data_IF_788120517547
#
_entry.id   IF_788120517547
#
_cell.length_a   1.000
_cell.length_b   1.000
_cell.length_c   1.000
_cell.angle_alpha   90.00
_cell.angle_beta   90.00
_cell.angle_gamma   90.00
#
_symmetry.space_group_name_H-M   'P 1'
#
loop_
_entity.id
_entity.type
_entity.pdbx_description
1 polymer ?
#
# COMPACT_ATOMS: atom_id res chain seq x y z
N UNK A 1 -3.92 45.24 -46.08
CA UNK A 1 -4.48 45.45 -45.22
C UNK A 1 -5.46 44.24 -44.71
N UNK A 2 -5.11 43.23 -43.92
CA UNK A 2 -6.06 42.27 -43.97
C UNK A 2 -5.14 41.29 -42.88
N UNK A 3 -5.01 41.56 -41.27
CA UNK A 3 -4.88 41.20 -40.18
C UNK A 3 -4.17 39.38 -40.47
N UNK A 4 -2.60 39.36 -40.12
CA UNK A 4 -1.85 38.13 -39.68
C UNK A 4 -2.07 37.69 -38.37
N UNK A 5 -2.74 36.01 -38.99
CA UNK A 5 -3.05 35.05 -37.84
C UNK A 5 -2.03 34.99 -36.98
N UNK A 6 -1.52 35.86 -35.54
CA UNK A 6 -0.34 35.83 -34.92
C UNK A 6 -1.39 34.85 -33.92
N UNK A 7 -0.80 33.18 -33.32
CA UNK A 7 -0.29 32.75 -31.89
C UNK A 7 -0.87 33.32 -31.01
N UNK A 8 -1.76 32.03 -30.68
CA UNK A 8 -1.20 31.90 -29.29
C UNK A 8 -2.14 30.52 -29.03
N UNK A 9 -1.15 29.39 -28.61
CA UNK A 9 -1.04 28.43 -28.60
C UNK A 9 -0.79 28.34 -26.58
N UNK A 10 -1.45 28.87 -26.51
CA UNK A 10 -1.31 28.51 -24.92
C UNK A 10 -0.79 27.13 -24.16
N UNK A 11 0.37 26.78 -23.85
CA UNK A 11 0.69 25.80 -23.34
C UNK A 11 -0.35 25.28 -21.81
N UNK A 12 -1.13 24.33 -21.91
CA UNK A 12 -1.63 23.90 -20.57
C UNK A 12 -0.45 22.85 -20.68
N UNK A 13 0.36 22.87 -19.85
CA UNK A 13 1.15 22.08 -19.44
C UNK A 13 0.51 22.18 -17.68
N UNK A 14 -0.51 21.64 -17.50
CA UNK A 14 -1.65 21.58 -16.35
C UNK A 14 -0.81 19.91 -16.37
N UNK A 15 0.17 20.38 -15.17
CA UNK A 15 1.05 19.08 -14.59
C UNK A 15 0.34 18.05 -14.19
N UNK A 16 0.88 17.15 -14.26
CA UNK A 16 0.93 15.85 -14.20
C UNK A 16 1.25 15.96 -12.48
N UNK A 17 0.88 16.77 -11.74
CA UNK A 17 1.24 16.52 -9.88
C UNK A 17 0.63 14.86 -9.76
N UNK A 18 1.72 14.65 -9.78
CA UNK A 18 1.45 12.78 -9.98
C UNK A 18 1.04 13.09 -7.46
N UNK A 19 -0.54 13.23 -7.26
CA UNK A 19 -0.79 13.15 -6.42
C UNK A 19 -0.60 11.99 -5.95
N UNK A 20 0.21 11.48 -4.67
CA UNK A 20 0.85 10.07 -4.64
C UNK A 20 -0.36 10.04 -3.63
N UNK A 21 -1.26 9.46 -4.00
CA UNK A 21 -2.42 8.88 -3.25
C UNK A 21 -2.00 8.06 -2.49
N UNK A 22 -1.77 8.43 -1.31
CA UNK A 22 -1.45 6.92 -0.37
C UNK A 22 -2.45 6.46 0.20
N UNK A 23 -2.61 5.24 -0.90
CA UNK A 23 -3.85 4.66 -0.38
C UNK A 23 -3.31 3.51 0.36
N UNK A 24 -3.68 4.01 1.76
CA UNK A 24 -3.91 2.86 2.88
C UNK A 24 -4.74 1.89 2.87
N UNK A 25 -4.78 0.87 2.18
CA UNK A 25 -6.32 -0.11 2.27
C UNK A 25 -6.28 -1.14 3.40
N UNK A 26 -7.07 -1.24 4.20
CA UNK A 26 -7.53 -1.58 5.29
C UNK A 26 -7.35 -3.64 4.63
N UNK A 27 -7.49 -3.79 3.31
CA UNK A 27 -7.60 -5.00 2.98
C UNK A 27 -6.73 -5.94 3.26
N UNK A 28 -6.47 -7.58 4.32
CA UNK A 28 -6.03 -8.93 4.86
C UNK A 28 -4.84 -8.81 3.22
N UNK A 29 -5.29 -8.78 1.93
CA UNK A 29 -4.68 -8.75 0.80
C UNK A 29 -3.67 -7.15 0.49
N UNK A 30 -3.47 -6.80 1.49
CA UNK A 30 -2.54 -5.61 1.05
C UNK A 30 -1.64 -5.51 -0.23
N UNK A 31 -1.17 -4.68 -1.24
CA UNK A 31 -0.43 -4.69 -2.16
C UNK A 31 -0.07 -3.59 -1.89
N UNK A 32 1.53 -3.16 -2.06
CA UNK A 32 2.46 -2.07 -2.46
C UNK A 32 3.39 -2.18 -3.40
N UNK A 33 2.91 -1.25 -4.09
CA UNK A 33 3.52 -1.35 -5.31
C UNK A 33 4.92 0.27 -5.42
N UNK A 34 5.88 -0.29 -5.80
CA UNK A 34 7.00 0.44 -5.56
C UNK A 34 8.40 -0.24 -4.47
N UNK A 35 8.63 0.93 -3.89
CA UNK A 35 9.56 1.05 -2.53
C UNK A 35 9.08 -0.25 -1.56
N UNK A 36 9.78 -0.87 -1.17
CA UNK A 36 9.43 -1.94 -0.13
C UNK A 36 9.01 -0.69 0.86
N UNK A 37 7.83 -0.79 1.81
CA UNK A 37 7.43 0.17 2.92
C UNK A 37 8.26 -0.15 4.20
N UNK A 38 8.47 -0.08 5.28
CA UNK A 38 9.69 0.16 6.27
C UNK A 38 8.18 -0.61 7.40
N UNK A 39 9.17 -1.40 8.67
CA UNK A 39 8.21 -2.05 9.49
C UNK A 39 7.98 -3.29 9.17
N UNK A 40 8.30 -3.99 8.28
CA UNK A 40 8.06 -5.23 8.28
C UNK A 40 9.39 -6.18 8.03
N UNK A 41 9.48 -7.54 8.69
CA UNK A 41 8.57 -7.84 8.97
C UNK A 41 7.84 -7.92 10.56
N UNK A 42 6.91 -7.64 10.83
CA UNK A 42 6.45 -7.28 12.14
C UNK A 42 5.93 -8.52 12.72
N UNK A 43 5.72 -8.49 13.99
CA UNK A 43 4.78 -9.26 15.11
C UNK A 43 4.34 -8.67 16.17
N UNK A 44 2.96 -9.44 16.44
CA UNK A 44 1.75 -8.36 17.00
C UNK A 44 1.01 -9.39 17.79
N UNK A 45 0.41 -9.69 19.24
CA UNK A 45 -0.72 -10.17 19.53
C UNK A 45 -1.85 -9.19 19.15
N UNK A 46 -2.83 -10.12 18.72
CA UNK A 46 -4.53 -9.39 18.44
C UNK A 46 -5.43 -10.53 19.51
N UNK A 47 -6.62 -9.83 19.82
CA UNK A 47 -7.58 -10.75 20.15
C UNK A 47 -8.47 -11.53 18.79
N UNK A 48 -8.61 -12.77 19.55
CA UNK A 48 -9.08 -13.41 18.37
C UNK A 48 -10.92 -13.10 18.34
N UNK A 49 -11.33 -12.20 17.02
CA UNK A 49 -12.82 -12.09 17.50
C UNK A 49 -13.49 -13.03 17.09
N UNK A 50 -14.58 -12.63 18.50
CA UNK A 50 -15.77 -13.13 18.88
C UNK A 50 -15.47 -14.63 19.92
N UNK A 51 -13.69 -14.68 20.61
CA UNK A 51 -13.56 -16.00 21.60
C UNK A 51 -12.80 -14.77 22.52
N UNK A 52 -13.84 -14.23 23.31
CA UNK A 52 -13.25 -13.80 24.46
C UNK A 52 -11.60 -14.70 25.07
N UNK A 53 -11.07 -14.45 25.61
CA UNK A 53 -9.67 -15.31 26.21
C UNK A 53 -8.73 -15.82 25.58
N UNK A 54 -8.92 -15.57 23.98
CA UNK A 54 -8.11 -16.10 22.90
C UNK A 54 -7.43 -15.42 22.01
N UNK A 55 -6.08 -15.45 21.71
CA UNK A 55 -5.10 -14.13 21.20
C UNK A 55 -4.14 -15.23 19.97
N UNK A 56 -3.82 -14.07 18.70
CA UNK A 56 -3.37 -14.58 18.12
C UNK A 56 -2.30 -13.62 18.02
N UNK A 57 -1.01 -14.59 17.95
CA UNK A 57 0.15 -14.25 17.66
C UNK A 57 0.52 -13.63 15.84
N UNK A 58 0.24 -12.63 15.77
CA UNK A 58 0.38 -12.48 13.99
C UNK A 58 1.49 -12.05 13.90
N UNK A 59 2.10 -12.38 12.59
CA UNK A 59 3.24 -12.10 11.69
C UNK A 59 3.00 -11.72 10.53
N UNK A 60 3.64 -10.62 9.85
CA UNK A 60 3.11 -9.95 8.72
C UNK A 60 4.83 -9.84 8.10
N UNK A 61 4.78 -10.49 7.06
CA UNK A 61 5.59 -9.75 6.39
C UNK A 61 5.98 -9.78 4.80
N UNK A 62 6.57 -8.81 4.32
CA UNK A 62 6.53 -8.73 2.92
C UNK A 62 7.74 -9.83 1.76
N UNK A 63 6.55 -9.99 0.88
CA UNK A 63 7.13 -11.07 -0.56
C UNK A 63 7.32 -10.16 -1.83
N UNK A 64 8.60 -9.75 -2.26
CA UNK A 64 8.73 -9.06 -3.46
C UNK A 64 7.73 -10.06 -4.83
N UNK A 65 7.44 -9.12 -5.58
CA UNK A 65 6.96 -10.08 -6.64
C UNK A 65 7.04 -8.59 -7.98
N UNK A 66 6.93 -8.75 -8.90
CA UNK A 66 6.95 -8.17 -10.46
C UNK A 66 6.50 -8.38 -11.26
N UNK A 67 5.08 -7.00 -11.24
CA UNK A 67 3.86 -7.34 -12.11
C UNK A 67 3.60 -5.92 -13.01
N UNK A 68 4.04 -6.12 -14.44
CA UNK A 68 4.09 -5.22 -15.42
C UNK A 68 5.00 -4.25 -15.62
N UNK A 69 6.17 -5.07 -15.15
CA UNK A 69 7.55 -4.13 -15.26
C UNK A 69 7.83 -3.36 -13.53
N UNK A 70 6.53 -3.29 -13.28
CA UNK A 70 6.74 -2.62 -11.76
C UNK A 70 7.49 -3.85 -10.56
N UNK A 71 8.11 -3.27 -9.79
CA UNK A 71 7.86 -4.41 -8.22
C UNK A 71 7.03 -3.79 -7.36
N UNK A 72 6.34 -4.84 -6.60
CA UNK A 72 5.22 -5.15 -5.91
C UNK A 72 5.47 -6.26 -4.28
N UNK A 73 4.90 -5.50 -3.64
CA UNK A 73 5.28 -6.20 -2.12
C UNK A 73 3.92 -6.62 -1.95
N UNK A 74 3.90 -8.14 -1.83
CA UNK A 74 3.13 -8.96 -1.36
C UNK A 74 3.08 -9.41 0.09
N UNK A 75 2.09 -8.73 0.74
CA UNK A 75 2.17 -8.97 2.44
C UNK A 75 1.43 -10.57 2.83
N UNK A 76 2.02 -11.74 2.97
CA UNK A 76 2.44 -12.88 3.89
C UNK A 76 1.52 -12.35 4.70
N UNK A 77 0.43 -13.17 5.50
CA UNK A 77 0.21 -12.71 7.10
C UNK A 77 0.56 -14.28 7.39
N UNK A 78 1.16 -14.78 8.87
CA UNK A 78 1.09 -15.96 9.59
C UNK A 78 0.45 -15.97 10.83
N UNK A 79 -0.72 -16.44 11.51
CA UNK A 79 -1.04 -16.43 12.61
C UNK A 79 -0.75 -17.80 13.39
N UNK A 80 -0.82 -17.66 14.53
CA UNK A 80 -0.55 -18.61 15.30
C UNK A 80 -1.72 -18.39 16.57
N UNK A 81 -2.57 -19.46 17.08
CA UNK A 81 -2.94 -18.94 18.03
C UNK A 81 -2.17 -19.41 19.55
N UNK A 82 -2.26 -18.55 20.59
CA UNK A 82 -1.22 -18.16 22.04
C UNK A 82 -2.74 -17.63 23.14
N UNK A 83 -1.83 -17.65 23.94
CA UNK A 83 -2.70 -17.27 25.36
C UNK A 83 -2.62 -15.62 25.53
N UNK A 84 -3.65 -14.84 25.74
CA UNK A 84 -3.62 -13.82 26.00
C UNK A 84 -2.86 -13.18 27.04
N UNK A 85 -1.66 -12.23 26.63
CA UNK A 85 -0.83 -11.59 27.42
C UNK A 85 -1.70 -10.79 28.80
N UNK A 86 -1.52 -11.14 30.00
CA UNK A 86 -1.85 -10.70 31.24
C UNK A 86 -1.47 -9.16 31.82
#
# INVERSE_FOLDING_TARGET
>A
MKFILAVLIAFTAAGCATHKETFTSTNPNELFIGKKPDGYPKTYIEPYPGYPGFCLDVKETLREDHFKGQTIWLKDKYLRSVDCPQ
#
